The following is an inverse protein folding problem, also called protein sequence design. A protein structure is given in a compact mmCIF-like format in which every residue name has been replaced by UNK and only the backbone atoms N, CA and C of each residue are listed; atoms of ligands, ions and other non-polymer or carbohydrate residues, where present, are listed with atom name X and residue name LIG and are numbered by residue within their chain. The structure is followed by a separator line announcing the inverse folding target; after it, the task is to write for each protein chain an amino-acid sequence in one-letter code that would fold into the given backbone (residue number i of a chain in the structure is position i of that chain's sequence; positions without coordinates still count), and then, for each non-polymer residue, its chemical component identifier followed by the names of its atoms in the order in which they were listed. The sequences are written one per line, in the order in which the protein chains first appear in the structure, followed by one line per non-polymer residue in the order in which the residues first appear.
data_IF_380896409744
#
_entry.id   IF_380896409744
#
_cell.length_a   1.000
_cell.length_b   1.000
_cell.length_c   1.000
_cell.angle_alpha   90.00
_cell.angle_beta   90.00
_cell.angle_gamma   90.00
#
_symmetry.space_group_name_H-M   'P 1'
#
loop_
_entity.id
_entity.type
_entity.pdbx_description
1 polymer ?
#
# COMPACT_ATOMS: atom_id res chain seq x y z
N UNK A 1 -7.24 -23.82 12.54
CA UNK A 1 -6.47 -23.56 11.56
C UNK A 1 -6.48 -24.54 10.44
N UNK A 2 -5.49 -25.66 10.57
CA UNK A 2 -5.49 -26.97 10.05
C UNK A 2 -6.61 -27.65 9.48
N UNK A 3 -7.36 -27.56 10.21
CA UNK A 3 -8.87 -28.00 9.44
C UNK A 3 -9.24 -27.21 8.57
N UNK A 4 -9.47 -25.82 8.74
CA UNK A 4 -9.94 -24.83 8.04
C UNK A 4 -8.83 -24.58 6.73
N UNK A 5 -7.69 -24.86 6.57
CA UNK A 5 -6.65 -25.21 5.45
C UNK A 5 -7.26 -25.82 4.71
N UNK A 6 -7.51 -27.26 5.09
CA UNK A 6 -7.81 -28.45 4.20
C UNK A 6 -8.81 -28.29 3.86
N UNK A 7 -10.12 -28.18 4.57
CA UNK A 7 -11.47 -27.46 4.20
C UNK A 7 -11.26 -26.71 3.06
N UNK A 8 -11.40 -25.39 3.07
CA UNK A 8 -10.12 -24.62 2.25
C UNK A 8 -9.88 -24.84 0.92
N UNK A 9 -8.94 -25.64 1.12
CA UNK A 9 -8.06 -26.22 0.12
C UNK A 9 -8.79 -27.28 -1.15
N UNK A 10 -9.57 -27.87 -0.14
CA UNK A 10 -10.48 -29.05 -1.28
C UNK A 10 -11.22 -28.17 -1.73
N UNK A 11 -12.02 -27.20 -0.98
CA UNK A 11 -13.32 -26.26 -1.77
C UNK A 11 -12.36 -25.56 -3.28
N UNK A 12 -11.17 -25.16 -2.82
CA UNK A 12 -10.19 -24.45 -4.08
C UNK A 12 -10.17 -25.27 -5.15
N UNK A 13 -10.14 -26.84 -4.95
CA UNK A 13 -10.02 -27.78 -5.79
C UNK A 13 -11.29 -28.10 -6.50
N UNK A 14 -12.39 -28.37 -5.76
CA UNK A 14 -13.56 -28.46 -6.01
C UNK A 14 -14.31 -26.81 -7.30
N UNK A 15 -14.20 -25.92 -6.84
CA UNK A 15 -14.09 -24.97 -7.73
C UNK A 15 -13.18 -24.63 -8.87
N UNK A 16 -12.76 -25.77 -8.93
CA UNK A 16 -12.23 -25.49 -10.59
C UNK A 16 -13.11 -26.01 -11.24
N UNK A 17 -13.58 -26.49 -11.02
CA UNK A 17 -15.41 -26.55 -12.01
C UNK A 17 -16.08 -25.63 -11.92
N UNK A 18 -16.77 -25.22 -12.68
CA UNK A 18 -18.28 -24.50 -12.62
C UNK A 18 -19.19 -24.58 -12.03
N UNK A 19 -19.62 -25.92 -12.48
CA UNK A 19 -20.12 -26.34 -11.66
C UNK A 19 -20.39 -27.01 -9.65
N UNK A 20 -18.80 -27.44 -9.80
CA UNK A 20 -18.36 -26.91 -8.39
C UNK A 20 -18.60 -25.47 -7.29
N UNK A 21 -18.27 -25.00 -8.05
CA UNK A 21 -18.32 -23.26 -8.09
C UNK A 21 -19.43 -22.93 -7.69
N UNK A 22 -20.69 -23.11 -8.29
CA UNK A 22 -22.15 -22.93 -8.35
C UNK A 22 -22.66 -23.42 -7.08
N UNK A 23 -22.35 -24.55 -7.10
CA UNK A 23 -22.68 -25.60 -5.55
C UNK A 23 -22.25 -25.23 -4.70
N UNK A 24 -21.10 -24.85 -4.30
CA UNK A 24 -20.22 -24.35 -3.34
C UNK A 24 -21.34 -22.89 -2.72
N UNK A 25 -21.17 -22.05 -3.84
CA UNK A 25 -21.87 -20.65 -4.02
C UNK A 25 -23.87 -20.90 -3.18
N UNK A 26 -24.12 -22.00 -3.73
CA UNK A 26 -25.69 -22.55 -3.26
C UNK A 26 -25.88 -23.00 -2.03
N UNK A 27 -24.90 -23.40 -1.55
CA UNK A 27 -24.69 -24.25 0.14
C UNK A 27 -24.14 -23.03 1.13
N UNK A 28 -24.06 -21.21 0.25
CA UNK A 28 -24.21 -20.31 1.16
C UNK A 28 -22.41 -20.22 1.92
N UNK A 29 -21.39 -20.17 0.83
CA UNK A 29 -20.11 -20.37 1.45
C UNK A 29 -19.23 -19.19 1.67
N UNK A 30 -20.41 -18.40 0.58
CA UNK A 30 -19.79 -16.83 0.62
C UNK A 30 -19.21 -16.43 2.32
N UNK A 31 -20.10 -16.27 3.08
CA UNK A 31 -20.08 -15.36 3.81
C UNK A 31 -18.98 -16.19 5.19
N UNK A 32 -18.75 -17.67 5.45
CA UNK A 32 -17.79 -18.35 5.82
C UNK A 32 -16.51 -18.01 5.07
N UNK A 33 -16.19 -17.87 3.91
CA UNK A 33 -15.37 -17.84 2.92
C UNK A 33 -14.80 -16.63 3.49
N UNK A 34 -15.92 -15.34 3.03
CA UNK A 34 -15.06 -13.51 3.48
C UNK A 34 -14.61 -13.32 4.65
N UNK A 35 -14.75 -14.47 5.94
CA UNK A 35 -14.44 -14.24 6.95
C UNK A 35 -13.00 -14.29 7.32
N UNK A 36 -12.81 -15.72 5.87
CA UNK A 36 -11.95 -16.54 6.61
C UNK A 36 -10.43 -15.99 5.72
N UNK A 37 -11.15 -14.65 5.05
CA UNK A 37 -9.98 -13.35 4.73
C UNK A 37 -9.03 -13.05 5.80
N UNK A 38 -10.01 -12.91 6.62
CA UNK A 38 -9.02 -12.43 7.96
C UNK A 38 -8.86 -13.55 9.27
N UNK A 39 -7.88 -14.30 8.31
CA UNK A 39 -7.34 -15.35 9.20
C UNK A 39 -6.08 -15.25 9.00
N UNK A 40 -5.54 -15.21 10.54
CA UNK A 40 -3.85 -14.91 10.51
C UNK A 40 -3.07 -16.07 9.76
N UNK A 41 -3.69 -17.29 9.22
CA UNK A 41 -2.97 -18.21 8.72
C UNK A 41 -3.10 -17.75 6.82
N UNK A 42 -1.91 -17.56 6.57
CA UNK A 42 -2.45 -16.67 4.92
C UNK A 42 -2.42 -17.60 3.96
N UNK A 43 -2.34 -18.99 4.42
CA UNK A 43 -2.42 -20.15 3.72
C UNK A 43 -4.27 -20.56 3.40
N UNK A 44 -4.97 -20.42 4.65
CA UNK A 44 -6.38 -20.36 4.86
C UNK A 44 -7.16 -19.02 3.84
N UNK A 45 -6.88 -17.91 4.43
CA UNK A 45 -6.92 -16.87 3.89
C UNK A 45 -6.64 -16.67 2.09
N UNK A 46 -5.57 -17.25 1.52
CA UNK A 46 -5.10 -17.39 0.42
C UNK A 46 -6.04 -18.28 -0.61
N UNK A 47 -6.71 -19.52 0.20
CA UNK A 47 -7.53 -20.78 -0.18
C UNK A 47 -8.94 -19.97 -0.23
N UNK A 48 -9.72 -19.12 0.97
CA UNK A 48 -10.60 -18.44 0.78
C UNK A 48 -10.70 -17.51 -0.20
N UNK A 49 -9.65 -16.57 -0.94
CA UNK A 49 -10.00 -15.92 -1.68
C UNK A 49 -10.09 -16.23 -2.89
N UNK A 50 -9.37 -17.60 -3.27
CA UNK A 50 -9.51 -18.13 -4.63
C UNK A 50 -10.81 -18.88 -4.54
N UNK A 51 -11.07 -19.11 -3.71
CA UNK A 51 -12.61 -20.15 -4.00
C UNK A 51 -13.94 -19.13 -4.22
N UNK A 52 -13.82 -17.76 -3.19
CA UNK A 52 -14.65 -16.28 -3.35
C UNK A 52 -13.91 -16.11 -4.97
N UNK A 53 -13.10 -15.83 -5.31
CA UNK A 53 -13.28 -15.34 -6.75
C UNK A 53 -13.58 -16.55 -7.96
N UNK A 54 -13.52 -17.78 -7.87
CA UNK A 54 -13.90 -18.65 -8.82
C UNK A 54 -15.42 -18.64 -8.57
N UNK A 55 -16.26 -18.62 -7.41
CA UNK A 55 -17.14 -18.40 -8.14
C UNK A 55 -18.33 -16.89 -8.30
N UNK A 56 -16.75 -16.20 -7.90
CA UNK A 56 -17.07 -14.67 -9.35
C UNK A 56 -17.05 -14.69 -10.58
N UNK A 57 -16.76 -15.96 -11.57
CA UNK A 57 -16.46 -16.12 -12.71
C UNK A 57 -17.27 -15.63 -13.83
N UNK A 58 -18.75 -15.93 -13.40
CA UNK A 58 -20.09 -15.68 -13.91
C UNK A 58 -20.48 -14.09 -13.83
N UNK A 59 -19.97 -13.67 -12.74
CA UNK A 59 -21.24 -12.32 -12.26
C UNK A 59 -19.89 -11.27 -13.00
N UNK A 60 -20.88 -10.29 -13.34
CA UNK A 60 -20.94 -8.59 -13.85
C UNK A 60 -19.27 -8.29 -13.70
N UNK A 61 -18.95 -7.90 -14.43
CA UNK A 61 -17.46 -7.19 -14.62
C UNK A 61 -17.32 -6.07 -13.34
N UNK A 62 -18.67 -5.55 -13.04
CA UNK A 62 -18.43 -4.31 -11.63
C UNK A 62 -18.40 -4.84 -10.45
N UNK A 63 -18.61 -6.44 -10.17
CA UNK A 63 -19.18 -6.89 -9.50
C UNK A 63 -17.37 -7.81 -8.72
N UNK A 64 -16.87 -8.37 -9.79
CA UNK A 64 -15.67 -8.67 -9.97
C UNK A 64 -14.47 -7.70 -9.53
N UNK A 65 -14.39 -6.64 -9.83
CA UNK A 65 -13.54 -5.55 -9.70
C UNK A 65 -13.55 -4.87 -8.30
N UNK A 66 -15.08 -4.97 -7.86
CA UNK A 66 -15.47 -4.99 -6.37
C UNK A 66 -15.09 -5.76 -5.21
N UNK A 67 -15.10 -7.23 -6.01
CA UNK A 67 -14.54 -8.04 -5.09
C UNK A 67 -12.92 -8.20 -5.37
N UNK A 68 -12.45 -8.12 -6.42
CA UNK A 68 -10.61 -8.04 -6.58
C UNK A 68 -10.54 -6.91 -5.43
N UNK A 69 -11.35 -5.18 -5.41
CA UNK A 69 -10.42 -5.07 -4.69
C UNK A 69 -10.39 -5.20 -2.78
N UNK A 70 -11.70 -5.73 -2.20
CA UNK A 70 -11.87 -6.41 -0.95
C UNK A 70 -11.26 -7.40 -0.79
N UNK A 71 -10.60 -8.35 -1.73
CA UNK A 71 -9.60 -9.63 -1.55
C UNK A 71 -8.16 -9.03 -1.20
N UNK A 72 -7.64 -7.62 -2.39
CA UNK A 72 -6.57 -6.88 -1.81
C UNK A 72 -6.43 -5.97 -0.85
N UNK A 73 -7.43 -5.62 -0.57
CA UNK A 73 -7.56 -4.86 0.98
C UNK A 73 -7.62 -6.00 2.21
N UNK A 74 -7.95 -7.10 1.94
CA UNK A 74 -7.91 -8.19 2.99
C UNK A 74 -6.89 -8.71 3.01
N UNK A 75 -6.00 -9.30 2.09
CA UNK A 75 -4.36 -9.97 1.85
C UNK A 75 -3.86 -9.15 2.35
N UNK A 76 -3.52 -7.93 1.49
CA UNK A 76 -2.27 -6.72 1.50
C UNK A 76 -2.14 -6.23 2.91
N UNK A 77 -3.11 -6.08 4.04
CA UNK A 77 -3.74 -5.20 5.27
C UNK A 77 -2.82 -5.71 6.10
N UNK A 78 -2.23 -6.89 6.67
CA UNK A 78 -1.47 -7.83 7.20
C UNK A 78 0.12 -7.40 6.78
N UNK A 79 0.72 -6.75 5.80
CA UNK A 79 2.03 -6.48 5.14
C UNK A 79 1.72 -4.90 5.74
N UNK A 80 1.22 -4.02 5.57
CA UNK A 80 1.13 -2.74 5.96
C UNK A 80 1.13 -2.83 7.25
N UNK A 81 0.73 -3.60 8.19
CA UNK A 81 0.89 -3.54 9.69
C UNK A 81 2.38 -3.59 10.17
N UNK A 82 2.83 -4.73 9.87
CA UNK A 82 4.37 -4.72 10.05
C UNK A 82 5.17 -3.27 9.52
N UNK A 83 4.66 -2.82 9.07
CA UNK A 83 5.38 -1.03 8.37
C UNK A 83 5.35 -0.07 9.56
N UNK A 84 4.01 -0.40 9.85
CA UNK A 84 2.94 0.28 11.08
C UNK A 84 3.51 0.30 12.05
N UNK A 85 3.66 -1.24 12.31
CA UNK A 85 4.13 -1.70 13.69
C UNK A 85 5.44 -1.87 14.39
N UNK A 86 5.80 -0.42 13.99
CA UNK A 86 7.15 0.01 14.77
C UNK A 86 8.35 -0.79 14.73
N UNK A 87 8.72 -1.80 14.27
CA UNK A 87 9.68 -2.75 14.64
C UNK A 87 11.10 -2.84 13.11
N UNK A 88 10.45 -1.92 12.31
CA UNK A 88 11.24 -1.15 10.70
C UNK A 88 11.37 0.38 11.30
N UNK A 89 11.11 0.63 12.43
CA UNK A 89 11.27 2.03 12.70
C UNK A 89 13.08 2.36 12.77
N UNK A 90 13.81 3.16 11.65
CA UNK A 90 14.87 3.86 11.34
C UNK A 90 15.16 3.22 12.91
N UNK A 91 16.81 3.13 13.04
CA UNK A 91 17.18 2.97 14.07
C UNK A 91 17.46 4.44 14.56
N UNK A 92 16.90 4.26 16.12
CA UNK A 92 17.62 5.99 16.83
C UNK A 92 18.63 6.01 16.65
N UNK A 93 19.52 5.17 15.76
CA UNK A 93 21.05 6.16 15.91
C UNK A 93 20.98 7.04 14.38
N UNK A 94 19.91 6.09 13.19
CA UNK A 94 19.96 7.23 12.32
C UNK A 94 19.32 8.78 12.56
N UNK A 95 18.58 8.99 13.28
CA UNK A 95 18.03 9.65 14.10
C UNK A 95 19.30 11.19 14.16
N UNK A 96 19.55 10.64 14.88
CA UNK A 96 21.26 11.49 15.52
C UNK A 96 22.05 11.72 14.48
N UNK A 97 22.22 10.98 13.59
CA UNK A 97 22.73 11.06 12.29
C UNK A 97 22.32 12.03 11.09
N UNK A 98 20.83 12.89 11.57
CA UNK A 98 20.19 13.04 10.31
C UNK A 98 19.42 14.59 10.89
N UNK A 99 20.41 15.03 12.31
CA UNK A 99 20.71 16.35 13.29
C UNK A 99 21.34 17.16 12.14
N UNK A 100 21.25 17.81 11.04
CA UNK A 100 22.05 19.05 10.84
C UNK A 100 21.55 20.08 11.39
N UNK A 101 22.64 20.37 12.73
CA UNK A 101 22.81 21.88 12.89
C UNK A 101 22.35 22.87 13.38
N UNK A 102 21.86 22.96 14.43
CA UNK A 102 22.07 24.00 15.75
C UNK A 102 23.57 25.14 15.59
N UNK A 103 24.42 24.25 14.64
CA UNK A 103 26.04 25.41 14.98
C UNK A 103 26.13 25.86 13.77
N UNK A 104 24.78 25.95 12.91
CA UNK A 104 24.82 26.62 11.31
C UNK A 104 24.41 28.03 11.55
N UNK A 105 23.42 28.28 12.97
CA UNK A 105 22.92 29.21 13.43
C UNK A 105 23.43 30.43 13.89
N UNK A 106 24.85 29.62 14.38
CA UNK A 106 26.07 30.28 15.21
C UNK A 106 26.93 30.89 14.22
N UNK A 107 27.09 30.51 13.39
CA UNK A 107 28.13 31.08 12.18
C UNK A 107 27.26 32.07 11.16
N UNK A 108 26.10 32.13 10.95
CA UNK A 108 25.54 32.84 10.27
C UNK A 108 25.05 34.37 11.18
N UNK A 109 25.69 34.27 12.29
CA UNK A 109 25.53 35.50 13.26
C UNK A 109 25.85 36.76 13.05
N UNK A 110 27.69 36.04 12.23
CA UNK A 110 28.37 37.20 12.14
C UNK A 110 28.08 37.00 10.14
N UNK A 111 28.18 38.42 10.39
CA UNK A 111 27.83 39.04 8.96
C UNK A 111 29.41 39.84 8.53
N UNK A 112 29.74 39.19 7.44
CA UNK A 112 31.10 39.93 6.46
C UNK A 112 31.10 41.48 6.85
N UNK A 113 32.05 42.28 7.19
CA UNK A 113 32.16 43.42 6.94
C UNK A 113 32.28 43.95 6.02
N UNK A 114 30.95 45.39 5.45
CA UNK A 114 30.45 45.75 4.40
C UNK A 114 31.76 46.95 3.85
N UNK A 115 31.87 46.57 2.90
CA UNK A 115 32.39 47.32 1.81
C UNK A 115 31.94 48.00 0.77
N UNK A 116 32.15 49.41 0.93
CA UNK A 116 31.39 50.44 0.27
C UNK A 116 31.25 50.81 -1.24
N UNK A 117 30.04 51.41 -1.76
CA UNK A 117 29.59 51.60 -2.95
C UNK A 117 30.46 53.07 -3.71
N UNK A 118 30.77 52.05 -4.59
CA UNK A 118 30.80 53.30 -6.05
C UNK A 118 30.62 52.87 -7.46
N UNK A 119 29.44 53.75 -7.84
CA UNK A 119 29.36 54.50 -8.75
C UNK A 119 29.75 53.59 -10.40
N UNK A 120 28.80 53.74 -11.32
CA UNK A 120 29.09 53.28 -12.61
C UNK A 120 28.05 52.81 -13.62
N UNK A 121 26.91 54.12 -14.15
CA UNK A 121 25.42 54.04 -15.16
C UNK A 121 26.50 53.82 -16.16
N UNK A 122 25.68 53.03 -17.05
CA UNK A 122 24.92 53.80 -18.61
C UNK A 122 24.29 52.69 -19.37
N UNK A 123 23.20 53.03 -20.45
CA UNK A 123 21.77 52.49 -20.54
C UNK A 123 22.07 51.30 -21.58
N UNK A 124 20.62 51.19 -21.65
CA UNK A 124 20.27 50.09 -22.67
C UNK A 124 18.84 50.96 -23.56
N UNK A 125 19.37 51.58 -24.86
CA UNK A 125 18.47 52.32 -25.83
C UNK A 125 17.67 51.10 -26.28
N UNK A 126 16.63 51.71 -26.50
CA UNK A 126 15.07 51.25 -26.72
C UNK A 126 15.11 50.99 -28.85
N UNK A 127 14.27 50.63 -29.19
CA UNK A 127 13.73 50.51 -30.83
C UNK A 127 13.33 48.79 -31.17
N UNK A 128 11.89 48.34 -31.68
CA UNK A 128 10.92 49.33 -31.26
C UNK A 128 10.80 48.96 -33.15
N UNK A 129 9.43 48.25 -33.49
CA UNK A 129 8.92 48.17 -34.74
C UNK A 129 9.02 47.58 -35.81
N UNK A 130 7.42 46.79 -35.61
CA UNK A 130 6.67 45.89 -36.85
C UNK A 130 7.19 45.05 -37.54
#
# INVERSE_FOLDING_TARGET
ENIQRVAAGVLCELATDKEGAEIIEHEGATAPLTELLHSRNEGVATYAAAVLFRMSEDKPQDYKKRLSMELTNSLFREDQNLWAGGDLGMPPDLQDMLEPDQMLDAMYSQGPPSVHSSHGGRPFSQSGGY
#
